data_IF_647037742933
#
_entry.id   IF_647037742933
#
_cell.length_a   1.000
_cell.length_b   1.000
_cell.length_c   1.000
_cell.angle_alpha   90.00
_cell.angle_beta   90.00
_cell.angle_gamma   90.00
#
_symmetry.space_group_name_H-M   'P 1'
#
loop_
_entity.id
_entity.type
_entity.pdbx_description
1 polymer ?
#
# COMPACT_ATOMS: atom_id res chain seq x y z
N UNK A 1 16.33 3.11 -27.92
CA UNK A 1 15.79 1.36 -27.80
C UNK A 1 15.81 2.22 -26.21
N UNK A 2 16.78 2.38 -25.71
CA UNK A 2 16.90 2.79 -23.59
C UNK A 2 15.66 3.81 -23.68
N UNK A 3 14.86 4.36 -24.59
CA UNK A 3 14.19 5.91 -24.26
C UNK A 3 12.31 5.28 -24.18
N UNK A 4 12.26 4.12 -24.89
CA UNK A 4 11.01 3.70 -25.13
C UNK A 4 10.64 3.06 -23.74
N UNK A 5 11.43 2.26 -23.04
CA UNK A 5 11.27 1.12 -21.59
C UNK A 5 10.82 2.55 -20.57
N UNK A 6 11.19 3.39 -20.63
CA UNK A 6 10.94 4.75 -19.77
C UNK A 6 9.12 4.96 -19.71
N UNK A 7 9.01 4.58 -20.53
CA UNK A 7 7.55 5.55 -21.10
C UNK A 7 6.79 4.23 -21.05
N UNK A 8 6.57 2.73 -20.70
CA UNK A 8 5.89 2.12 -20.75
C UNK A 8 6.16 1.25 -18.89
N UNK A 9 6.89 2.13 -18.14
CA UNK A 9 6.44 2.13 -16.87
C UNK A 9 5.67 3.20 -16.39
N UNK A 10 3.75 2.27 -16.57
CA UNK A 10 3.14 3.04 -16.01
C UNK A 10 3.13 1.87 -14.93
N UNK A 11 4.00 2.77 -13.49
CA UNK A 11 4.55 1.89 -12.81
C UNK A 11 4.22 0.51 -12.58
N UNK A 12 4.48 -0.47 -12.55
CA UNK A 12 4.13 -1.79 -12.22
C UNK A 12 3.84 -1.41 -10.84
N UNK A 13 1.91 -2.24 -10.44
CA UNK A 13 1.47 -2.48 -9.24
C UNK A 13 2.83 -2.77 -8.43
N UNK A 14 3.14 -3.76 -8.34
CA UNK A 14 4.20 -4.65 -7.40
C UNK A 14 5.49 -3.80 -7.00
N UNK A 15 6.16 -2.42 -8.13
CA UNK A 15 7.10 -1.88 -8.02
C UNK A 15 7.01 -0.79 -7.09
N UNK A 16 5.39 -0.13 -7.13
CA UNK A 16 4.90 0.92 -6.66
C UNK A 16 5.08 0.40 -4.63
N UNK A 17 4.27 -0.45 -4.81
CA UNK A 17 3.60 -0.87 -3.70
C UNK A 17 5.33 -1.64 -2.73
N UNK A 18 6.26 -2.11 -3.66
CA UNK A 18 7.15 -1.73 -2.53
C UNK A 18 8.02 -0.79 -2.17
N UNK A 19 8.20 0.20 -3.17
CA UNK A 19 8.63 1.52 -3.11
C UNK A 19 7.87 1.93 -1.93
N UNK A 20 6.59 2.28 -1.89
CA UNK A 20 5.46 2.68 -1.05
C UNK A 20 5.77 2.36 0.54
N UNK A 21 6.23 0.64 0.67
CA UNK A 21 6.24 0.13 1.74
C UNK A 21 7.12 0.26 2.44
N UNK A 22 8.62 0.97 1.70
CA UNK A 22 10.05 1.59 2.06
C UNK A 22 9.64 2.70 2.82
N UNK A 23 8.86 3.41 2.28
CA UNK A 23 8.67 4.78 2.74
C UNK A 23 7.81 4.68 3.88
N UNK A 24 7.24 3.90 4.15
CA UNK A 24 6.17 3.32 5.40
C UNK A 24 6.94 3.00 6.36
N UNK A 25 7.91 1.96 6.01
CA UNK A 25 9.14 1.41 7.38
C UNK A 25 9.85 2.96 7.31
N UNK A 26 10.15 3.86 6.60
CA UNK A 26 10.73 4.84 7.38
C UNK A 26 10.20 5.84 7.87
N UNK A 27 8.79 6.34 7.64
CA UNK A 27 7.73 6.74 8.61
C UNK A 27 7.43 6.10 10.06
N UNK A 28 7.05 4.65 9.79
CA UNK A 28 7.19 4.38 11.26
C UNK A 28 8.46 4.41 12.22
N UNK A 29 9.95 4.31 11.86
CA UNK A 29 10.99 4.53 12.17
C UNK A 29 10.79 5.39 12.77
N UNK A 30 10.61 7.12 12.27
CA UNK A 30 10.44 8.23 12.81
C UNK A 30 9.84 8.11 13.49
N UNK A 31 8.52 7.82 13.77
CA UNK A 31 7.24 7.61 14.75
C UNK A 31 7.87 7.32 16.12
N UNK A 32 8.66 5.98 16.09
CA UNK A 32 9.12 4.93 16.85
C UNK A 32 10.28 6.31 17.62
N UNK A 33 11.21 6.86 17.35
CA UNK A 33 11.73 8.30 17.42
C UNK A 33 11.27 8.62 19.06
N UNK A 34 10.26 9.34 18.78
CA UNK A 34 9.41 10.10 19.28
C UNK A 34 9.10 9.42 20.67
N UNK A 35 9.30 9.97 22.27
CA UNK A 35 8.86 9.01 23.17
C UNK A 35 7.76 9.17 23.38
N UNK A 36 6.73 8.63 22.78
CA UNK A 36 4.97 8.95 23.28
C UNK A 36 4.47 7.32 22.56
N UNK A 37 3.70 6.89 23.93
CA UNK A 37 3.38 5.50 23.77
C UNK A 37 2.13 5.29 22.44
N UNK A 38 1.86 6.30 22.12
CA UNK A 38 0.00 6.43 21.68
C UNK A 38 0.82 6.28 19.93
N UNK A 39 2.47 7.29 19.91
CA UNK A 39 2.06 7.15 18.31
C UNK A 39 3.30 5.27 17.94
N UNK A 40 4.06 4.89 18.88
CA UNK A 40 4.21 3.93 18.85
C UNK A 40 2.88 2.34 18.58
N UNK A 41 1.84 2.74 19.17
CA UNK A 41 1.13 1.84 18.76
C UNK A 41 0.26 2.23 17.30
N UNK A 42 0.22 3.70 17.07
CA UNK A 42 -0.50 3.87 15.64
C UNK A 42 0.85 3.28 14.61
N UNK A 43 2.16 3.64 14.87
CA UNK A 43 3.47 3.47 13.36
C UNK A 43 3.20 1.15 13.23
N UNK A 44 2.64 0.36 14.55
CA UNK A 44 2.36 -0.54 15.14
C UNK A 44 1.34 -1.05 13.78
N UNK A 45 0.36 -0.52 14.12
CA UNK A 45 -1.06 -0.26 12.91
C UNK A 45 -0.24 -0.07 11.56
N UNK A 46 0.29 0.93 11.07
CA UNK A 46 0.37 1.79 9.76
C UNK A 46 1.99 0.62 9.11
N UNK A 47 2.80 0.11 9.64
CA UNK A 47 3.57 -0.79 9.47
C UNK A 47 3.25 -2.29 8.89
N UNK A 48 2.19 -2.60 9.47
CA UNK A 48 1.59 -4.14 9.36
C UNK A 48 0.76 -3.78 7.92
N UNK A 49 0.37 -3.49 8.44
CA UNK A 49 -1.01 -2.74 7.13
C UNK A 49 -0.54 -2.13 5.81
N UNK A 50 0.41 -1.42 6.08
CA UNK A 50 1.21 -0.78 5.00
C UNK A 50 2.58 -1.73 4.07
N UNK A 51 3.05 -2.49 5.04
CA UNK A 51 3.69 -3.75 3.93
C UNK A 51 2.80 -4.80 3.48
N UNK A 52 1.92 -5.24 4.11
CA UNK A 52 1.02 -6.45 3.77
C UNK A 52 0.45 -6.11 2.38
N UNK A 53 0.45 -4.90 1.96
CA UNK A 53 0.23 -4.67 0.64
C UNK A 53 0.76 -5.17 -0.73
N UNK A 54 2.11 -4.99 -0.37
CA UNK A 54 3.16 -5.40 -1.41
C UNK A 54 3.61 -6.84 -1.21
N UNK A 55 2.80 -7.79 0.15
CA UNK A 55 3.60 -9.07 0.19
C UNK A 55 2.16 -9.91 0.30
N UNK A 56 1.49 -9.99 -0.12
CA UNK A 56 0.01 -9.79 -0.81
C UNK A 56 0.07 -10.14 -2.29
N UNK A 57 0.04 -8.92 -2.78
CA UNK A 57 0.78 -8.32 -4.40
C UNK A 57 1.65 -9.62 -4.72
N UNK A 58 2.90 -9.97 -4.13
CA UNK A 58 3.92 -11.07 -4.41
C UNK A 58 3.39 -12.37 -4.34
N UNK A 59 1.95 -12.60 -3.42
CA UNK A 59 1.81 -13.69 -3.06
C UNK A 59 0.87 -13.89 -3.97
N UNK A 60 -0.13 -12.93 -4.78
CA UNK A 60 -0.65 -13.59 -5.94
C UNK A 60 -0.29 -13.40 -7.06
N UNK A 61 0.94 -12.90 -7.00
CA UNK A 61 1.91 -13.23 -8.44
C UNK A 61 2.52 -15.29 -8.26
N UNK A 62 2.22 -15.22 -7.32
CA UNK A 62 2.66 -16.98 -7.14
C UNK A 62 1.02 -17.79 -7.20
N UNK A 63 -0.04 -16.86 -7.28
CA UNK A 63 -1.09 -17.93 -7.08
C UNK A 63 -1.52 -18.72 -7.97
N UNK A 64 -1.97 -20.17 -7.34
CA UNK A 64 -2.24 -21.40 -7.73
C UNK A 64 -3.59 -21.47 -8.70
N UNK A 65 -3.99 -20.29 -8.38
CA UNK A 65 -5.95 -20.23 -9.30
C UNK A 65 -6.01 -18.98 -9.72
N UNK A 66 -6.99 -18.44 -10.45
CA UNK A 66 -7.58 -17.47 -10.38
C UNK A 66 -8.37 -17.39 -9.11
N UNK A 67 -9.30 -17.85 -8.58
CA UNK A 67 -9.64 -17.96 -7.27
C UNK A 67 -8.67 -17.31 -6.33
N UNK A 68 -7.99 -17.85 -6.14
CA UNK A 68 -6.70 -17.43 -4.66
C UNK A 68 -6.25 -16.71 -5.78
N UNK A 69 -5.92 -15.93 -6.83
CA UNK A 69 -5.01 -14.61 -7.01
C UNK A 69 -6.14 -13.50 -6.65
N UNK A 70 -7.93 -13.43 -7.22
CA UNK A 70 -8.54 -12.56 -6.62
C UNK A 70 -8.53 -12.74 -5.21
N UNK A 71 -8.33 -13.56 -4.70
CA UNK A 71 -8.51 -13.59 -2.67
C UNK A 71 -7.17 -12.80 -2.30
N UNK A 72 -5.77 -13.02 -2.66
CA UNK A 72 -4.82 -12.15 -2.36
C UNK A 72 -4.57 -10.66 -2.91
N UNK A 73 -5.38 -10.18 -4.32
CA UNK A 73 -5.45 -8.92 -4.01
C UNK A 73 -6.68 -8.22 -3.33
N UNK A 74 -7.14 -8.99 -3.03
CA UNK A 74 -8.59 -8.35 -2.56
C UNK A 74 -7.92 -8.11 -0.94
N UNK A 75 -7.02 -9.14 -0.83
CA UNK A 75 -6.11 -8.88 0.59
C UNK A 75 -5.55 -7.41 0.68
N UNK A 76 -4.52 -7.10 -0.41
CA UNK A 76 -4.10 -5.99 -0.58
C UNK A 76 -4.93 -4.94 -0.62
N UNK A 77 -6.24 -4.83 -1.24
CA UNK A 77 -6.74 -3.95 -1.29
C UNK A 77 -7.43 -3.55 -0.42
N UNK A 78 -7.95 -4.26 0.92
CA UNK A 78 -8.08 -4.25 2.60
C UNK A 78 -6.82 -3.09 3.01
N UNK A 79 -6.03 -4.47 2.99
CA UNK A 79 -4.85 -3.02 3.73
C UNK A 79 -4.55 -2.21 3.13
N UNK A 80 -4.42 -1.73 1.65
CA UNK A 80 -4.03 -0.58 1.41
C UNK A 80 -4.85 0.92 1.84
N UNK A 81 -6.68 0.32 1.88
CA UNK A 81 -7.60 0.83 2.85
C UNK A 81 -7.12 1.30 3.84
N UNK A 82 -6.97 0.49 4.82
CA UNK A 82 -6.53 0.44 6.30
C UNK A 82 -5.45 1.57 6.79
N UNK A 83 -4.51 1.77 5.21
CA UNK A 83 -2.83 2.41 5.35
C UNK A 83 -3.41 3.75 4.99
N UNK A 84 -4.36 3.71 4.43
CA UNK A 84 -4.50 5.19 3.93
C UNK A 84 -5.09 6.25 4.97
N UNK A 85 -6.45 4.84 6.03
CA UNK A 85 -6.67 5.23 7.59
C UNK A 85 -6.10 6.20 8.28
N UNK A 86 -4.82 5.45 8.24
CA UNK A 86 -4.26 5.51 9.49
C UNK A 86 -3.12 6.74 9.03
N UNK A 87 -2.56 6.78 7.81
CA UNK A 87 -2.00 7.63 7.14
C UNK A 87 -2.68 9.20 7.71
N UNK A 88 -4.29 9.19 6.82
CA UNK A 88 -5.33 10.24 7.51
C UNK A 88 -4.83 10.34 8.47
N UNK A 89 -5.43 9.53 9.76
CA UNK A 89 -5.30 9.91 10.78
C UNK A 89 -4.52 10.38 12.00
N UNK A 90 -3.01 9.70 11.49
CA UNK A 90 -2.09 10.87 11.75
C UNK A 90 -1.90 12.14 12.00
N UNK A 91 -2.10 12.28 10.30
CA UNK A 91 -1.83 13.52 9.70
C UNK A 91 -2.97 14.69 10.51
N UNK A 92 -4.21 13.94 10.53
CA UNK A 92 -5.30 15.17 11.81
C UNK A 92 -5.16 15.23 12.79
N UNK A 93 -4.70 13.65 13.60
CA UNK A 93 -3.72 14.77 15.14
C UNK A 93 -2.66 15.18 15.00
N UNK A 94 -2.10 15.51 14.26
CA UNK A 94 -0.58 16.17 14.24
C UNK A 94 0.70 16.00 14.12
N UNK A 95 0.39 14.20 14.25
CA UNK A 95 1.69 13.72 14.90
C UNK A 95 2.86 13.25 13.81
N UNK A 96 1.68 13.68 12.31
CA UNK A 96 3.26 13.78 11.26
C UNK A 96 2.69 15.03 10.49
N UNK A 97 3.53 15.90 10.24
CA UNK A 97 3.36 16.64 8.81
C UNK A 97 2.53 16.69 7.80
N UNK A 98 1.35 17.25 7.66
CA UNK A 98 0.58 17.25 6.66
C UNK A 98 1.37 17.57 5.18
N UNK A 99 1.83 18.88 5.18
CA UNK A 99 2.88 18.89 4.00
C UNK A 99 4.03 17.94 3.38
N UNK A 100 4.45 17.50 4.52
CA UNK A 100 5.53 16.57 4.48
C UNK A 100 4.85 14.82 3.63
N UNK A 101 3.70 14.53 4.05
CA UNK A 101 3.38 13.67 4.38
C UNK A 101 2.18 13.32 2.93
N UNK A 102 1.60 14.54 2.49
CA UNK A 102 0.80 14.43 1.76
C UNK A 102 1.30 13.50 0.36
N UNK A 103 1.89 13.56 -0.50
CA UNK A 103 2.63 13.00 -1.33
C UNK A 103 2.69 10.77 -0.90
N UNK A 104 3.01 10.58 -0.25
CA UNK A 104 3.23 9.30 0.82
C UNK A 104 1.19 9.30 0.57
N UNK A 105 0.18 9.77 1.18
CA UNK A 105 -1.14 9.72 1.08
C UNK A 105 -1.62 9.94 -0.65
N UNK A 106 -1.30 10.77 -1.07
CA UNK A 106 -1.27 10.58 -2.49
C UNK A 106 -1.21 9.46 -2.99
N UNK A 107 -0.39 8.83 -3.06
CA UNK A 107 0.32 7.58 -3.47
C UNK A 107 -0.65 6.25 -2.98
N UNK A 108 -0.71 6.71 -1.75
CA UNK A 108 -1.95 5.41 -0.71
C UNK A 108 -3.25 5.33 -1.69
N UNK A 109 -4.42 6.49 -1.89
CA UNK A 109 -5.18 7.09 -2.66
C UNK A 109 -5.09 5.66 -4.20
N UNK A 110 -4.18 6.17 -4.89
CA UNK A 110 -3.86 5.54 -5.82
C UNK A 110 -3.67 3.88 -6.14
N UNK A 111 -2.86 3.60 -5.39
CA UNK A 111 -2.78 2.31 -5.02
C UNK A 111 -4.23 1.45 -4.29
N UNK A 112 -4.71 2.49 -3.75
CA UNK A 112 -6.24 1.63 -4.07
C UNK A 112 -6.79 1.97 -4.59
N UNK A 113 -7.33 2.55 -5.24
CA UNK A 113 -7.73 3.16 -7.11
C UNK A 113 -7.17 1.53 -7.83
N UNK A 114 -5.87 1.46 -8.02
CA UNK A 114 -5.08 0.63 -8.97
C UNK A 114 -6.30 -0.90 -8.39
N UNK A 115 -5.57 -1.25 -6.95
CA UNK A 115 -5.71 -2.42 -6.54
C UNK A 115 -7.45 -2.84 -6.42
N UNK A 116 -8.53 -1.90 -6.04
CA UNK A 116 -9.87 -2.07 -6.39
C UNK A 116 -10.12 -2.28 -7.91
N UNK A 117 -9.45 -1.87 -8.72
CA UNK A 117 -9.59 -2.13 -10.21
C UNK A 117 -9.04 -3.27 -10.88
N UNK A 118 -8.34 -3.76 -9.89
CA UNK A 118 -7.67 -5.19 -10.66
C UNK A 118 -8.35 -6.18 -9.33
N UNK A 119 -8.81 -5.67 -8.52
CA UNK A 119 -9.80 -6.94 -7.44
C UNK A 119 -11.11 -7.13 -8.27
N UNK A 120 -11.72 -5.88 -8.57
CA UNK A 120 -13.09 -6.07 -9.53
C UNK A 120 -12.86 -7.13 -10.89
N UNK A 121 -11.40 -6.84 -11.66
CA UNK A 121 -11.61 -7.40 -13.02
C UNK A 121 -11.27 -9.21 -12.38
N UNK A 122 -10.28 -9.54 -11.19
CA UNK A 122 -10.08 -10.56 -10.93
C UNK A 122 -11.26 -11.37 -10.52
N UNK A 123 -12.19 -10.60 -9.69
CA UNK A 123 -13.42 -11.42 -9.29
C UNK A 123 -14.65 -12.22 -10.12
N UNK A 124 -14.10 -11.30 -11.33
CA UNK A 124 -15.51 -11.56 -12.95
C UNK A 124 -14.49 -12.84 -13.16
N UNK A 125 -13.21 -12.60 -13.46
CA UNK A 125 -12.89 -13.93 -14.42
C UNK A 125 -12.66 -15.23 -13.44
N UNK A 126 -12.77 -14.95 -11.79
CA UNK A 126 -12.63 -16.09 -10.97
C UNK A 126 -13.53 -17.05 -11.07
N UNK A 127 -15.02 -16.47 -11.66
CA UNK A 127 -16.21 -17.00 -11.43
C UNK A 127 -16.61 -17.52 -12.95
N UNK A 128 -15.68 -17.50 -14.31
CA UNK A 128 -15.52 -17.75 -15.54
C UNK A 128 -14.68 -18.91 -15.64
#
# INVERSE_FOLDING_TARGET
MESIDQQRVKADIRTRSFRFAVRIVNLCRYLEREYNASNKVLANQLIRSGTSIGANIEEAQAAQSKADFASKVYIACKEARETNYWLRLLMATEVISSERTQDLRTESEEIVAILTTISRTAKQRSKA
#
